data_IF_249961710175
#
_entry.id   IF_249961710175
#
_cell.length_a   1.000
_cell.length_b   1.000
_cell.length_c   1.000
_cell.angle_alpha   90.00
_cell.angle_beta   90.00
_cell.angle_gamma   90.00
#
_symmetry.space_group_name_H-M   'P 1'
#
loop_
_entity.id
_entity.type
_entity.pdbx_description
1 polymer ?
#
# COMPACT_ATOMS: atom_id res chain seq x y z
N UNK A 1 6.70 -12.02 17.56
CA UNK A 1 7.78 -12.95 17.36
C UNK A 1 6.60 -14.34 17.22
N UNK A 2 5.09 -14.23 18.36
CA UNK A 2 4.53 -15.90 18.30
C UNK A 2 3.94 -16.51 17.14
N UNK A 3 3.36 -15.01 16.42
CA UNK A 3 2.67 -14.79 15.09
C UNK A 3 4.01 -15.51 13.99
N UNK A 4 4.93 -15.24 14.30
CA UNK A 4 5.96 -15.82 13.02
C UNK A 4 5.95 -16.59 12.77
N UNK A 5 6.57 -17.31 14.07
CA UNK A 5 6.91 -18.53 14.46
C UNK A 5 6.04 -19.17 14.29
N UNK A 6 4.60 -19.27 14.62
CA UNK A 6 3.76 -20.22 14.11
C UNK A 6 3.48 -20.68 13.07
N UNK A 7 3.75 -19.23 12.06
CA UNK A 7 3.41 -19.76 10.19
C UNK A 7 4.85 -20.25 10.12
N UNK A 8 5.83 -20.13 10.51
CA UNK A 8 6.93 -20.45 9.84
C UNK A 8 7.08 -21.98 10.24
N UNK A 9 6.31 -22.65 11.01
CA UNK A 9 5.93 -24.22 11.61
C UNK A 9 5.46 -24.92 10.22
N UNK A 10 4.41 -23.94 9.76
CA UNK A 10 3.82 -24.50 8.67
C UNK A 10 4.45 -24.55 7.60
N UNK A 11 5.26 -23.50 7.04
CA UNK A 11 6.03 -23.23 5.49
C UNK A 11 6.72 -23.79 5.93
N UNK A 12 7.76 -24.51 7.20
CA UNK A 12 8.70 -25.50 6.86
C UNK A 12 8.41 -26.23 6.20
N UNK A 13 7.16 -27.03 5.99
CA UNK A 13 6.73 -28.07 5.06
C UNK A 13 6.16 -27.80 3.75
N UNK A 14 6.36 -26.60 3.52
CA UNK A 14 5.85 -26.30 1.58
C UNK A 14 7.29 -25.95 1.17
N UNK A 15 7.72 -26.22 -0.15
CA UNK A 15 8.95 -26.20 -1.22
C UNK A 15 8.56 -24.45 -1.40
N UNK A 16 8.91 -23.47 -0.63
CA UNK A 16 8.72 -21.86 -1.13
C UNK A 16 10.13 -21.55 -1.52
N UNK A 17 10.07 -21.00 -2.52
CA UNK A 17 11.29 -20.30 -2.54
C UNK A 17 11.70 -19.05 -2.36
N UNK A 18 10.41 -18.12 -1.99
CA UNK A 18 10.83 -16.95 -1.62
C UNK A 18 9.62 -16.77 -0.47
N UNK A 19 10.02 -16.67 0.95
CA UNK A 19 8.95 -16.14 1.54
C UNK A 19 9.34 -14.30 2.64
N UNK A 20 8.24 -14.12 2.39
CA UNK A 20 8.27 -12.67 2.52
C UNK A 20 7.13 -12.34 3.78
N UNK A 21 8.02 -11.36 4.33
CA UNK A 21 7.22 -11.05 5.74
C UNK A 21 6.53 -9.39 5.32
N UNK A 22 5.73 -9.56 5.32
CA UNK A 22 4.67 -8.06 5.09
C UNK A 22 3.65 -7.35 5.95
N UNK A 23 4.07 -6.20 6.19
CA UNK A 23 2.88 -5.22 7.58
C UNK A 23 2.42 -4.43 6.82
N UNK A 24 0.97 -5.18 6.13
CA UNK A 24 -0.43 -4.47 5.87
C UNK A 24 -1.52 -4.16 6.85
N UNK A 25 -2.49 -3.47 6.57
CA UNK A 25 -3.53 -3.45 7.46
C UNK A 25 -3.55 -2.06 8.30
N UNK A 26 -2.57 -0.70 7.40
CA UNK A 26 -3.06 0.74 7.85
C UNK A 26 -1.46 1.42 7.20
N UNK A 27 -1.17 2.45 7.68
CA UNK A 27 -0.26 3.37 6.77
C UNK A 27 1.15 2.65 8.09
N UNK A 28 2.07 1.72 7.33
CA UNK A 28 2.89 1.42 8.02
C UNK A 28 4.15 2.79 9.11
N UNK A 29 4.65 3.26 8.19
CA UNK A 29 4.94 4.73 8.12
C UNK A 29 4.11 5.74 8.74
N UNK A 30 3.21 5.58 9.19
CA UNK A 30 2.13 6.29 10.21
C UNK A 30 2.23 6.10 11.21
N UNK A 31 2.88 4.97 11.87
CA UNK A 31 2.84 4.85 13.39
C UNK A 31 4.41 5.76 14.09
N UNK A 32 4.65 5.94 15.18
CA UNK A 32 5.88 6.15 15.86
C UNK A 32 7.01 5.57 15.32
N UNK A 33 8.38 6.16 15.45
CA UNK A 33 9.30 6.27 14.80
C UNK A 33 10.29 4.71 15.55
N UNK A 34 9.42 4.47 16.80
CA UNK A 34 9.93 3.73 17.93
C UNK A 34 9.17 2.42 17.75
N UNK A 35 8.18 2.41 17.37
CA UNK A 35 7.24 0.89 17.19
C UNK A 35 8.00 0.57 15.83
N UNK A 36 7.53 1.32 14.88
CA UNK A 36 8.33 1.06 13.24
C UNK A 36 9.63 0.01 14.12
N UNK A 37 10.49 0.84 14.38
CA UNK A 37 11.84 -0.09 14.84
C UNK A 37 11.69 -1.50 15.58
N UNK A 38 10.94 -1.30 16.41
CA UNK A 38 10.61 -2.59 17.50
C UNK A 38 9.82 -3.60 16.26
N UNK A 39 8.87 -3.52 15.32
CA UNK A 39 8.58 -4.52 14.21
C UNK A 39 9.89 -4.50 13.12
N UNK A 40 9.98 -3.80 12.85
CA UNK A 40 11.20 -3.82 11.76
C UNK A 40 12.61 -4.81 12.38
N UNK A 41 12.83 -4.03 13.51
CA UNK A 41 13.86 -5.04 14.29
C UNK A 41 13.45 -6.61 14.35
N UNK A 42 12.55 -7.33 14.69
CA UNK A 42 11.59 -8.83 14.27
C UNK A 42 11.95 -9.44 13.03
N UNK A 43 11.53 -8.17 12.08
CA UNK A 43 11.65 -8.99 10.69
C UNK A 43 13.19 -9.01 10.21
N UNK A 44 14.20 -7.90 10.65
CA UNK A 44 15.07 -8.28 10.35
C UNK A 44 15.89 -9.46 10.35
N UNK A 45 15.97 -9.79 11.71
CA UNK A 45 16.38 -10.89 12.75
C UNK A 45 15.72 -12.10 11.66
N UNK A 46 14.59 -12.50 11.30
CA UNK A 46 13.92 -12.99 10.45
C UNK A 46 14.43 -13.60 8.78
N UNK A 47 14.94 -12.12 8.13
CA UNK A 47 15.88 -11.84 7.22
C UNK A 47 17.20 -12.30 7.21
N UNK A 48 17.87 -12.13 8.59
CA UNK A 48 19.30 -12.34 8.79
C UNK A 48 19.28 -14.14 9.06
N UNK A 49 18.85 -14.27 9.54
CA UNK A 49 18.81 -15.78 9.73
C UNK A 49 18.36 -16.88 8.46
N UNK A 50 17.81 -16.22 7.29
CA UNK A 50 17.34 -16.33 6.36
C UNK A 50 16.01 -17.41 6.43
N UNK A 51 15.14 -17.48 7.35
CA UNK A 51 13.89 -17.91 7.73
C UNK A 51 12.72 -17.14 6.51
N UNK A 52 13.33 -15.76 5.99
CA UNK A 52 12.75 -15.01 4.90
C UNK A 52 13.28 -14.60 4.30
N UNK A 53 13.26 -14.13 2.76
CA UNK A 53 13.57 -13.33 2.23
C UNK A 53 13.31 -11.97 1.74
N UNK A 54 12.41 -11.29 2.14
CA UNK A 54 11.38 -10.27 1.64
C UNK A 54 11.02 -9.45 3.14
N UNK A 55 11.13 -8.47 3.23
CA UNK A 55 10.45 -7.18 3.88
C UNK A 55 9.89 -6.40 2.95
N UNK A 56 8.41 -6.39 3.12
CA UNK A 56 7.55 -5.64 2.41
C UNK A 56 6.31 -5.08 3.46
N UNK A 57 6.16 -3.29 3.58
CA UNK A 57 5.24 -2.73 3.89
C UNK A 57 4.33 -1.81 2.73
N UNK A 58 2.74 -2.07 3.58
CA UNK A 58 2.17 -0.66 3.00
C UNK A 58 1.98 0.72 3.72
N UNK A 59 2.18 1.16 3.22
CA UNK A 59 2.14 3.08 3.61
C UNK A 59 1.34 3.82 2.62
N UNK A 60 1.04 5.36 3.04
CA UNK A 60 0.70 6.37 2.27
C UNK A 60 1.70 7.32 1.85
N UNK A 61 1.62 7.73 0.47
CA UNK A 61 2.78 8.73 -0.09
C UNK A 61 2.93 9.82 1.06
N UNK A 62 1.79 10.34 1.74
CA UNK A 62 2.25 11.30 2.68
C UNK A 62 3.23 11.04 4.19
N UNK A 63 3.47 9.96 4.12
CA UNK A 63 4.10 9.08 5.10
C UNK A 63 5.30 8.56 4.29
N UNK A 64 6.07 9.70 3.15
CA UNK A 64 7.69 9.28 3.28
C UNK A 64 8.04 10.47 2.80
N UNK A 65 9.28 10.37 3.28
CA UNK A 65 10.67 11.29 3.73
C UNK A 65 11.62 10.75 3.54
N UNK A 66 12.41 11.31 3.67
CA UNK A 66 14.04 11.09 3.77
C UNK A 66 14.67 10.17 5.00
N UNK A 67 13.88 10.58 6.27
CA UNK A 67 14.14 9.97 7.72
C UNK A 67 13.45 8.66 7.45
N UNK A 68 12.35 8.54 7.06
CA UNK A 68 11.74 7.48 7.05
C UNK A 68 12.59 6.39 6.18
N UNK A 69 12.79 6.47 5.13
CA UNK A 69 13.69 5.81 3.94
C UNK A 69 14.67 5.24 4.38
N UNK A 70 15.42 6.10 5.10
CA UNK A 70 16.67 5.63 6.13
C UNK A 70 16.67 4.69 7.44
N UNK A 71 15.64 4.84 7.81
CA UNK A 71 14.83 3.74 8.53
C UNK A 71 14.59 2.79 8.05
N UNK A 72 13.66 2.69 6.94
CA UNK A 72 13.36 1.35 6.28
C UNK A 72 14.63 0.92 5.56
N UNK A 73 15.75 1.49 5.35
CA UNK A 73 16.80 0.84 4.54
C UNK A 73 18.17 0.18 5.96
N UNK A 74 17.51 1.23 7.01
CA UNK A 74 18.40 0.28 7.82
C UNK A 74 18.14 -0.83 8.64
N UNK A 75 16.72 -1.22 8.38
CA UNK A 75 16.09 -2.32 8.80
C UNK A 75 16.36 -3.21 7.46
N UNK A 76 16.75 -3.31 6.37
CA UNK A 76 16.74 -4.14 5.15
C UNK A 76 15.50 -4.56 4.73
N UNK A 77 14.62 -3.18 4.42
CA UNK A 77 13.28 -3.23 3.97
C UNK A 77 13.25 -3.40 2.74
N UNK A 78 12.58 -4.34 1.33
CA UNK A 78 12.81 -4.44 0.45
C UNK A 78 11.57 -3.88 -0.33
N UNK A 79 10.32 -4.45 -0.52
CA UNK A 79 9.26 -3.25 -1.01
C UNK A 79 8.64 -2.33 0.16
N UNK A 80 8.16 -1.08 -1.00
CA UNK A 80 7.06 -0.31 -0.30
C UNK A 80 6.04 -0.16 -1.45
N UNK A 81 5.02 -0.31 -0.69
CA UNK A 81 3.82 -0.23 -1.60
C UNK A 81 3.07 0.98 -1.01
N UNK A 82 2.74 1.85 -1.92
CA UNK A 82 2.17 2.97 -1.63
C UNK A 82 0.59 3.15 -2.14
N UNK A 83 -0.27 2.89 -0.79
CA UNK A 83 -1.57 3.31 -1.29
C UNK A 83 -2.01 4.97 -1.81
N UNK A 84 -1.59 4.59 -3.09
CA UNK A 84 -1.94 6.00 -4.00
C UNK A 84 -3.15 6.14 -4.38
N UNK A 85 -4.43 5.11 -4.85
CA UNK A 85 -5.33 5.06 -4.87
C UNK A 85 -6.05 5.34 -6.28
N UNK A 86 -5.50 6.78 -6.43
CA UNK A 86 -6.07 7.36 -7.48
C UNK A 86 -5.23 8.52 -7.79
N UNK A 87 -4.73 8.50 -9.33
CA UNK A 87 -3.72 9.47 -9.67
C UNK A 87 -4.91 11.17 -10.23
N UNK A 88 -6.24 10.98 -10.01
CA UNK A 88 -7.20 11.66 -10.35
C UNK A 88 -7.29 12.82 -8.93
N UNK A 89 -6.93 14.01 -9.03
CA UNK A 89 -7.36 14.55 -7.70
C UNK A 89 -8.55 14.85 -7.42
N UNK A 90 -9.57 15.36 -8.20
CA UNK A 90 -11.02 15.32 -7.96
C UNK A 90 -11.37 13.89 -6.93
N UNK A 91 -11.05 12.60 -6.93
CA UNK A 91 -11.17 11.35 -6.90
C UNK A 91 -10.75 11.21 -5.76
N UNK A 92 -8.89 12.16 -5.02
CA UNK A 92 -8.48 12.00 -3.89
C UNK A 92 -9.22 12.62 -3.04
N UNK A 93 -9.58 14.10 -3.21
CA UNK A 93 -9.98 15.00 -2.66
C UNK A 93 -11.60 14.38 -1.91
N UNK A 94 -12.34 14.24 -2.90
CA UNK A 94 -13.71 13.40 -2.56
C UNK A 94 -13.79 12.17 -1.34
N UNK A 95 -12.59 11.53 -1.48
CA UNK A 95 -12.03 10.51 -0.75
C UNK A 95 -11.64 10.59 0.35
N UNK A 96 -11.02 11.71 0.47
CA UNK A 96 -10.72 12.58 1.85
C UNK A 96 -9.01 11.76 1.92
N UNK A 97 -8.06 12.08 1.25
CA UNK A 97 -6.91 10.76 1.16
C UNK A 97 -5.96 11.45 1.79
N UNK A 98 -5.99 12.73 2.26
CA UNK A 98 -4.90 13.53 2.79
C UNK A 98 -3.64 13.91 2.26
N UNK A 99 -3.67 13.32 0.66
CA UNK A 99 -2.67 13.91 0.02
C UNK A 99 -2.89 14.22 -1.39
N UNK A 100 -1.85 14.84 -2.27
CA UNK A 100 -2.11 15.26 -3.31
C UNK A 100 -1.45 14.27 -4.70
N UNK A 101 -1.76 14.71 -5.80
CA UNK A 101 -0.67 13.89 -6.81
C UNK A 101 0.53 14.40 -6.76
N UNK A 102 1.02 15.16 -6.24
CA UNK A 102 2.45 16.06 -6.26
C UNK A 102 2.44 15.13 -5.46
N UNK A 103 2.10 15.23 -4.35
CA UNK A 103 2.94 13.91 -3.39
C UNK A 103 2.95 12.34 -3.35
N UNK A 104 2.30 12.22 -4.46
CA UNK A 104 3.02 10.84 -5.49
C UNK A 104 3.68 10.43 -5.64
N UNK A 105 4.35 11.32 -6.85
CA UNK A 105 5.00 11.32 -7.55
C UNK A 105 6.41 11.47 -6.94
N UNK A 106 6.32 12.52 -6.18
CA UNK A 106 8.06 12.81 -5.22
C UNK A 106 8.08 11.25 -4.44
N UNK A 107 7.04 10.74 -3.81
CA UNK A 107 7.40 9.71 -2.93
C UNK A 107 7.85 8.23 -4.05
N UNK A 108 7.14 8.14 -4.73
CA UNK A 108 7.62 7.20 -5.72
C UNK A 108 8.89 7.33 -6.42
N UNK A 109 9.19 8.62 -6.66
CA UNK A 109 10.64 9.01 -7.22
C UNK A 109 11.64 8.52 -5.69
N UNK A 110 11.20 9.47 -4.86
CA UNK A 110 11.80 8.88 -3.75
C UNK A 110 12.29 7.31 -3.07
N UNK A 111 11.63 7.00 -3.51
CA UNK A 111 11.64 5.45 -2.91
C UNK A 111 12.31 4.48 -3.87
N UNK A 112 12.38 4.87 -5.54
CA UNK A 112 13.24 4.15 -6.77
C UNK A 112 14.51 4.89 -6.21
N UNK A 113 15.01 5.64 -6.19
CA UNK A 113 16.12 6.60 -5.74
C UNK A 113 16.57 6.18 -4.85
N UNK A 114 16.06 5.49 -3.75
CA UNK A 114 16.50 4.88 -2.43
C UNK A 114 17.30 3.30 -3.12
N UNK A 115 16.88 2.93 -3.80
CA UNK A 115 16.80 1.11 -4.22
C UNK A 115 16.13 0.38 -3.63
N UNK A 116 14.58 1.16 -3.37
CA UNK A 116 13.71 -0.01 -2.93
C UNK A 116 12.66 -0.76 -4.26
N UNK A 117 12.05 -1.47 -4.39
CA UNK A 117 11.15 -2.09 -5.08
C UNK A 117 9.69 -1.48 -5.12
N UNK A 118 9.04 -0.86 -5.58
CA UNK A 118 7.81 0.34 -5.28
C UNK A 118 6.93 -0.99 -5.93
N UNK A 119 5.85 -0.84 -5.33
CA UNK A 119 4.14 -1.08 -5.45
C UNK A 119 3.30 0.04 -5.71
N UNK A 120 2.49 -0.15 -6.07
CA UNK A 120 1.37 0.92 -6.83
C UNK A 120 0.06 0.32 -5.94
N UNK A 121 -0.64 0.52 -5.13
CA UNK A 121 -1.99 0.21 -4.88
C UNK A 121 -2.98 1.19 -5.72
N UNK A 122 -4.27 0.81 -6.16
CA UNK A 122 -4.60 1.61 -7.36
C UNK A 122 -6.00 0.74 -6.73
N UNK A 123 -7.47 2.02 -6.59
CA UNK A 123 -8.63 1.42 -5.99
C UNK A 123 -9.78 1.97 -7.18
N UNK A 124 -10.58 1.23 -7.79
CA UNK A 124 -11.90 1.90 -8.51
C UNK A 124 -13.10 1.85 -7.39
N UNK A 125 -14.09 2.55 -8.44
CA UNK A 125 -15.02 3.26 -7.93
C UNK A 125 -15.08 4.03 -6.34
N UNK A 126 -14.18 4.87 -6.31
CA UNK A 126 -13.62 5.56 -5.19
C UNK A 126 -15.37 7.10 -5.34
N UNK A 127 -15.42 7.43 -4.07
CA UNK A 127 -16.13 8.73 -4.83
C UNK A 127 -15.70 9.64 -5.46
N UNK A 128 -16.92 10.30 -6.95
CA UNK A 128 -16.38 10.84 -7.78
C UNK A 128 -15.64 10.22 -9.16
N UNK A 129 -15.38 8.76 -8.66
CA UNK A 129 -14.25 8.00 -9.91
C UNK A 129 -15.38 7.71 -11.08
N UNK A 130 -14.60 7.78 -11.89
CA UNK A 130 -15.26 7.36 -13.48
C UNK A 130 -14.37 6.71 -14.11
N UNK A 131 -14.78 5.76 -15.43
CA UNK A 131 -13.79 5.28 -16.23
C UNK A 131 -13.12 5.71 -16.53
N UNK A 132 -12.84 7.20 -17.00
CA UNK A 132 -12.04 7.61 -17.48
C UNK A 132 -10.70 8.39 -16.62
N UNK A 133 -11.34 8.15 -15.21
CA UNK A 133 -10.03 8.74 -14.06
C UNK A 133 -9.65 7.11 -13.79
N UNK A 134 -10.22 6.10 -13.74
CA UNK A 134 -9.61 4.76 -13.26
C UNK A 134 -8.02 4.48 -14.97
N UNK A 135 -8.73 4.84 -15.98
CA UNK A 135 -8.37 4.35 -17.14
C UNK A 135 -6.53 5.85 -16.87
N UNK A 136 -7.27 6.78 -16.41
CA UNK A 136 -5.99 8.11 -16.63
C UNK A 136 -5.05 7.58 -15.54
N UNK A 137 -5.43 7.04 -14.35
CA UNK A 137 -4.56 6.77 -13.13
C UNK A 137 -3.81 5.21 -13.34
N UNK A 138 -4.40 4.35 -14.38
CA UNK A 138 -3.70 3.25 -14.65
C UNK A 138 -2.39 3.87 -15.46
N UNK A 139 -2.29 4.75 -16.77
CA UNK A 139 -1.24 5.12 -17.48
C UNK A 139 -0.83 5.87 -16.40
N UNK A 140 -0.68 6.37 -15.61
CA UNK A 140 -0.22 7.47 -14.81
C UNK A 140 0.42 6.61 -13.49
N UNK A 141 0.70 5.33 -13.21
CA UNK A 141 0.77 4.46 -12.59
C UNK A 141 2.14 3.83 -13.33
N UNK A 142 1.60 3.30 -14.87
CA UNK A 142 2.20 2.58 -16.05
C UNK A 142 3.91 3.58 -15.86
N UNK A 143 3.36 5.06 -16.54
CA UNK A 143 4.35 5.97 -16.68
C UNK A 143 6.00 5.59 -15.67
N UNK A 144 5.25 5.35 -14.58
CA UNK A 144 5.99 5.13 -13.16
C UNK A 144 6.92 4.16 -13.00
N UNK A 145 6.45 3.34 -13.87
CA UNK A 145 7.43 1.67 -14.02
C UNK A 145 7.33 1.24 -12.78
N UNK A 146 6.06 0.81 -11.76
CA UNK A 146 6.47 0.16 -10.67
C UNK A 146 6.73 -1.09 -10.86
N UNK A 147 7.16 -2.08 -9.34
CA UNK A 147 7.68 -3.76 -9.97
C UNK A 147 6.34 -4.09 -9.62
N UNK A 148 5.49 -3.27 -8.94
CA UNK A 148 4.05 -4.20 -8.11
C UNK A 148 3.06 -3.00 -8.37
N UNK A 149 2.17 -3.97 -9.11
CA UNK A 149 0.98 -2.91 -9.28
C UNK A 149 -0.65 -3.82 -8.66
N UNK A 150 -0.96 -3.41 -8.07
CA UNK A 150 -2.30 -3.85 -7.58
C UNK A 150 -3.47 -2.97 -7.76
N UNK A 151 -4.70 -3.34 -7.83
CA UNK A 151 -6.21 -2.76 -8.21
C UNK A 151 -7.06 -3.65 -7.40
N UNK A 152 -7.52 -3.11 -6.78
CA UNK A 152 -8.96 -3.45 -5.68
C UNK A 152 -10.19 -2.67 -6.25
N UNK A 153 -11.30 -3.03 -6.12
CA UNK A 153 -12.65 -2.70 -5.55
C UNK A 153 -12.99 -1.68 -4.74
N UNK A 154 -13.23 -0.82 -4.69
CA UNK A 154 -13.72 -0.27 -3.01
C UNK A 154 -15.02 -0.94 -2.82
N UNK A 155 -15.02 -1.01 -1.46
CA UNK A 155 -16.05 -2.17 -0.83
C UNK A 155 -16.30 -1.14 0.83
N UNK A 156 -17.74 -1.11 0.50
CA UNK A 156 -18.46 -0.31 1.94
C UNK A 156 -18.41 -0.98 3.36
N UNK A 157 -18.01 -0.46 3.93
CA UNK A 157 -17.79 -1.52 5.34
C UNK A 157 -18.14 -0.43 6.24
N UNK A 158 -20.05 -1.15 6.52
CA UNK A 158 -19.82 -0.40 7.90
C UNK A 158 -19.39 0.36 8.60
N UNK A 159 -20.19 1.75 9.85
CA UNK A 159 -19.79 2.51 10.26
C UNK A 159 -18.70 3.19 9.78
N UNK A 160 -17.77 3.32 8.78
CA UNK A 160 -17.12 4.19 7.98
C UNK A 160 -18.12 5.47 7.16
N UNK A 161 -17.00 6.64 7.24
CA UNK A 161 -17.36 8.00 6.63
C UNK A 161 -18.13 6.97 5.10
N UNK A 162 -17.44 6.32 4.47
CA UNK A 162 -18.31 6.04 2.69
C UNK A 162 -19.54 5.66 3.36
N UNK A 163 -19.68 4.86 4.39
CA UNK A 163 -20.84 4.31 4.52
C UNK A 163 -21.88 5.02 4.97
N UNK A 164 -21.68 6.34 5.70
CA UNK A 164 -22.07 7.77 5.81
C UNK A 164 -22.84 8.39 4.48
N UNK A 165 -21.76 8.06 3.90
CA UNK A 165 -21.83 8.84 1.81
C UNK A 165 -22.79 8.22 1.79
N UNK A 166 -22.83 7.04 1.66
CA UNK A 166 -23.87 6.13 1.21
C UNK A 166 -25.14 6.07 1.84
N UNK A 167 -25.60 6.20 2.73
CA UNK A 167 -26.70 6.18 3.49
C UNK A 167 -27.48 7.31 3.01
N UNK A 168 -26.23 8.44 3.05
CA UNK A 168 -27.18 10.14 2.75
C UNK A 168 -27.30 10.16 1.41
N UNK A 169 -27.20 9.05 0.29
CA UNK A 169 -27.61 8.90 -0.84
C UNK A 169 -26.66 9.41 -1.79
N UNK A 170 -25.42 10.27 -0.94
CA UNK A 170 -24.10 10.73 -1.89
C UNK A 170 -23.14 10.63 -2.49
N UNK A 171 -23.27 8.96 -2.53
CA UNK A 171 -22.39 7.92 -3.02
C UNK A 171 -23.34 6.82 -3.35
N UNK A 172 -23.16 6.36 -4.20
CA UNK A 172 -23.81 4.85 -4.79
C UNK A 172 -22.49 3.71 -5.06
N UNK A 173 -22.19 2.93 -4.02
CA UNK A 173 -21.16 1.57 -4.39
C UNK A 173 -20.99 1.26 -5.94
N UNK A 174 -19.93 0.44 -6.07
CA UNK A 174 -20.04 -0.11 -7.68
C UNK A 174 -20.50 -1.26 -7.43
N UNK A 175 -21.17 -1.65 -8.51
CA UNK A 175 -21.66 -3.52 -8.27
C UNK A 175 -20.78 -4.30 -8.61
N UNK A 176 -20.87 -5.28 -8.65
CA UNK A 176 -19.74 -6.55 -7.92
C UNK A 176 -19.57 -6.72 -10.11
N UNK A 177 -20.64 -6.76 -10.93
CA UNK A 177 -20.51 -7.12 -12.66
C UNK A 177 -19.38 -5.64 -13.01
N UNK A 178 -20.12 -4.07 -12.87
CA UNK A 178 -19.21 -3.28 -13.03
C UNK A 178 -17.84 -3.17 -12.70
N UNK A 179 -17.17 -3.85 -11.59
CA UNK A 179 -16.00 -3.83 -10.93
C UNK A 179 -15.10 -5.29 -11.78
N UNK A 180 -16.12 -6.03 -12.15
CA UNK A 180 -14.91 -6.82 -13.19
C UNK A 180 -15.18 -6.51 -14.61
N UNK A 181 -15.94 -5.76 -14.95
CA UNK A 181 -15.56 -5.29 -16.59
C UNK A 181 -15.10 -3.75 -16.37
N UNK A 182 -14.73 -3.32 -15.46
CA UNK A 182 -13.71 -1.98 -15.08
C UNK A 182 -12.28 -2.49 -15.20
#
# INVERSE_FOLDING_TARGET
>A
HNIVSEYMSTLSHMNMETIELSFFGGSFTGIPMQEQKDFLSIAKKYKESGLIQKIHLSTRPDYINEEILDNLKAYSVDVIELGVQSFAQPVLDASCRGHDTACVYESCAKIKEYGFTLGIQLMIGLPMDTWEYDIFSAREAAKIHPEIARLYPTVVIRDTGLFQLMEQGLYTPMGEKDAVER
#
